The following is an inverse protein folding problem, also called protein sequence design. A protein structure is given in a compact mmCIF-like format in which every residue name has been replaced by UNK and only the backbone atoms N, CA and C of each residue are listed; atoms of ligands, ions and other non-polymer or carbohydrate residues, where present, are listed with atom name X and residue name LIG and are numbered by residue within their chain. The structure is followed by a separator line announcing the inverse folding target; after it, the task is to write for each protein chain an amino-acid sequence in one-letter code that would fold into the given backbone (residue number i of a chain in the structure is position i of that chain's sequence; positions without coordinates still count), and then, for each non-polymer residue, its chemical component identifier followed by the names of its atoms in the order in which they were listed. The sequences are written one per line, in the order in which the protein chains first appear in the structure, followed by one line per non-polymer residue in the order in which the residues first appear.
data_IF_534502901260
#
_entry.id   IF_534502901260
#
_cell.length_a   1.000
_cell.length_b   1.000
_cell.length_c   1.000
_cell.angle_alpha   90.00
_cell.angle_beta   90.00
_cell.angle_gamma   90.00
#
_symmetry.space_group_name_H-M   'P 1'
#
loop_
_entity.id
_entity.type
_entity.pdbx_description
1 polymer ?
#
# COMPACT_ATOMS: atom_id res chain seq x y z
N UNK A 1 -10.24 8.12 -4.62
CA UNK A 1 -10.74 6.59 -4.23
C UNK A 1 -9.67 5.61 -4.79
N UNK A 2 -9.42 4.58 -4.06
CA UNK A 2 -8.30 3.63 -3.98
C UNK A 2 -9.00 2.25 -4.60
N UNK A 3 -8.99 1.66 -5.64
CA UNK A 3 -9.52 0.42 -6.23
C UNK A 3 -8.25 -0.33 -6.52
N UNK A 4 -7.78 -1.07 -5.32
CA UNK A 4 -6.78 -2.26 -5.68
C UNK A 4 -7.96 -3.71 -6.62
N UNK A 5 -7.13 -3.61 -7.94
CA UNK A 5 -7.67 -4.58 -8.48
C UNK A 5 -6.81 -6.13 -9.02
N UNK A 6 -7.00 -7.37 -9.25
CA UNK A 6 -6.75 -8.56 -9.39
C UNK A 6 -7.22 -9.20 -10.74
N UNK A 7 -6.36 -8.76 -12.14
CA UNK A 7 -6.60 -9.18 -13.15
C UNK A 7 -6.04 -10.77 -13.32
N UNK A 8 -7.10 -11.58 -12.92
CA UNK A 8 -7.31 -13.17 -12.98
C UNK A 8 -6.33 -13.95 -14.47
N UNK A 9 -6.65 -13.36 -15.28
CA UNK A 9 -5.63 -13.61 -16.89
C UNK A 9 -4.22 -13.67 -16.68
N UNK A 10 -3.62 -12.29 -16.21
CA UNK A 10 -2.67 -12.20 -15.82
C UNK A 10 -1.77 -11.87 -14.95
N UNK A 11 -2.69 -12.83 -13.83
CA UNK A 11 -2.35 -12.92 -12.36
C UNK A 11 -1.63 -11.56 -11.58
N UNK A 12 -1.97 -10.71 -11.68
CA UNK A 12 -1.04 -9.34 -11.51
C UNK A 12 -2.59 -8.48 -10.95
N UNK A 13 -1.57 -7.91 -10.04
CA UNK A 13 -2.26 -6.68 -9.02
C UNK A 13 -2.37 -5.18 -9.98
N UNK A 14 -2.85 -3.85 -10.03
CA UNK A 14 -3.16 -3.05 -10.40
C UNK A 14 -3.71 -1.97 -9.67
N UNK A 15 -3.46 -0.85 -9.83
CA UNK A 15 -4.79 0.49 -8.91
C UNK A 15 -5.00 1.28 -9.92
N UNK A 16 -6.44 1.49 -9.55
CA UNK A 16 -7.33 2.77 -9.92
C UNK A 16 -7.50 3.32 -8.99
N UNK A 17 -7.22 4.88 -9.25
CA UNK A 17 -6.86 6.32 -8.65
C UNK A 17 -7.95 7.18 -9.03
N UNK A 18 -9.51 6.69 -8.09
CA UNK A 18 -10.56 7.26 -9.09
C UNK A 18 -10.67 8.86 -8.57
N UNK A 19 -10.58 10.25 -9.20
CA UNK A 19 -11.42 11.35 -8.82
C UNK A 19 -12.44 11.50 -9.27
N UNK A 20 -13.33 11.37 -8.31
CA UNK A 20 -14.37 11.23 -8.33
C UNK A 20 -15.41 12.64 -8.97
N UNK A 21 -14.98 13.64 -8.37
CA UNK A 21 -15.08 15.09 -8.73
C UNK A 21 -14.30 15.53 -10.11
N UNK A 22 -13.24 14.94 -10.99
CA UNK A 22 -13.18 15.15 -12.22
C UNK A 22 -13.80 14.44 -13.03
N UNK A 23 -13.68 12.98 -12.51
CA UNK A 23 -14.85 11.66 -13.41
C UNK A 23 -13.38 11.12 -14.12
N UNK A 24 -12.39 11.37 -13.28
CA UNK A 24 -10.94 10.82 -14.50
C UNK A 24 -10.65 9.07 -13.51
N UNK A 25 -10.50 8.13 -14.18
CA UNK A 25 -9.96 7.29 -13.76
C UNK A 25 -8.08 7.18 -14.15
N UNK A 26 -7.29 7.14 -12.86
CA UNK A 26 -5.64 6.66 -13.23
C UNK A 26 -5.34 5.57 -13.29
N UNK A 27 -4.90 4.99 -13.84
CA UNK A 27 -4.22 3.44 -14.14
C UNK A 27 -2.90 3.33 -13.51
N UNK A 28 -2.83 2.64 -11.98
CA UNK A 28 -1.14 2.45 -11.99
C UNK A 28 -0.86 1.33 -11.84
N UNK A 29 -0.33 0.97 -13.35
CA UNK A 29 0.26 -0.35 -13.18
C UNK A 29 1.99 -0.74 -12.93
N UNK A 30 2.24 -1.53 -12.04
CA UNK A 30 3.98 -1.78 -12.03
C UNK A 30 4.53 -2.46 -13.21
N UNK A 31 3.43 -2.91 -14.00
CA UNK A 31 3.82 -3.98 -15.25
C UNK A 31 3.47 -3.35 -16.62
N UNK A 32 2.71 -1.74 -16.41
CA UNK A 32 2.39 -1.18 -17.83
C UNK A 32 3.08 -1.32 -19.12
N UNK A 33 3.98 -1.21 -19.46
CA UNK A 33 4.47 -2.17 -20.60
C UNK A 33 4.32 -2.93 -21.38
N UNK A 34 3.88 -4.20 -20.33
CA UNK A 34 3.40 -5.57 -21.18
C UNK A 34 2.16 -5.59 -21.38
N UNK A 35 0.77 -4.23 -20.98
CA UNK A 35 -0.11 -4.88 -20.39
C UNK A 35 -1.46 -3.68 -21.91
N UNK A 36 -0.91 -3.06 -22.16
CA UNK A 36 -2.10 -1.65 -22.60
C UNK A 36 -3.33 -2.45 -23.10
N UNK A 37 -3.14 -3.44 -24.16
CA UNK A 37 -4.37 -3.55 -24.97
C UNK A 37 -5.10 -4.21 -23.69
N UNK A 38 -5.08 -5.42 -22.89
CA UNK A 38 -5.81 -6.06 -22.27
C UNK A 38 -6.39 -5.31 -21.79
N UNK A 39 -5.92 -4.43 -20.68
CA UNK A 39 -7.04 -3.62 -19.65
C UNK A 39 -8.00 -2.73 -20.29
N UNK A 40 -7.59 -2.35 -21.70
CA UNK A 40 -8.50 -1.24 -21.77
C UNK A 40 -9.74 -2.17 -22.62
N UNK A 41 -9.75 -3.23 -23.17
CA UNK A 41 -10.76 -3.83 -22.59
C UNK A 41 -11.97 -4.20 -21.70
N UNK A 42 -10.99 -4.38 -20.67
CA UNK A 42 -11.89 -4.55 -19.57
C UNK A 42 -12.37 -4.06 -18.51
N UNK A 43 -11.46 -2.53 -18.48
CA UNK A 43 -11.88 -1.35 -17.83
C UNK A 43 -13.43 -0.65 -18.08
N UNK A 44 -14.14 -0.74 -18.68
CA UNK A 44 -15.52 -0.39 -19.33
C UNK A 44 -16.49 -1.16 -18.32
N UNK A 45 -16.19 -2.39 -18.44
CA UNK A 45 -16.98 -3.14 -17.47
C UNK A 45 -16.37 -2.92 -16.24
N UNK A 46 -15.08 -3.26 -15.73
CA UNK A 46 -14.93 -2.94 -14.55
C UNK A 46 -15.34 -1.60 -13.78
N UNK A 47 -15.84 -0.78 -14.36
CA UNK A 47 -16.21 0.77 -13.43
C UNK A 47 -17.77 0.89 -13.37
N UNK A 48 -18.43 -0.26 -14.78
CA UNK A 48 -19.56 -0.07 -14.76
C UNK A 48 -19.74 -1.56 -13.31
N UNK A 49 -19.00 -2.18 -13.36
CA UNK A 49 -19.65 -2.57 -11.75
C UNK A 49 -19.52 -1.91 -10.38
N UNK A 50 -18.65 -1.04 -10.08
CA UNK A 50 -18.66 -0.18 -9.52
C UNK A 50 -20.16 0.83 -9.55
N UNK A 51 -20.58 0.98 -10.61
CA UNK A 51 -21.74 1.30 -10.90
C UNK A 51 -23.04 0.96 -9.75
N UNK A 52 -23.06 -0.54 -10.00
CA UNK A 52 -23.66 -1.75 -9.44
C UNK A 52 -23.18 -1.48 -7.72
N UNK A 53 -22.44 -1.49 -8.01
CA UNK A 53 -21.56 -1.91 -6.20
C UNK A 53 -22.18 -0.21 -5.07
N UNK A 54 -22.48 1.12 -5.91
CA UNK A 54 -22.56 2.37 -5.69
C UNK A 54 -23.99 3.07 -5.75
N UNK A 55 -24.86 1.70 -6.33
CA UNK A 55 -26.53 2.43 -7.12
C UNK A 55 -26.90 3.79 -6.15
N UNK A 56 -27.07 2.66 -5.09
CA UNK A 56 -28.12 3.60 -4.07
C UNK A 56 -27.34 5.04 -3.89
N UNK A 57 -26.06 5.10 -3.56
CA UNK A 57 -25.06 6.41 -3.08
C UNK A 57 -25.37 7.11 -4.87
N UNK A 58 -25.10 6.51 -6.23
CA UNK A 58 -25.14 7.35 -7.23
C UNK A 58 -26.42 8.11 -7.29
N UNK A 59 -27.72 7.09 -6.94
CA UNK A 59 -29.28 7.56 -7.74
C UNK A 59 -29.46 8.88 -6.21
N UNK A 60 -28.60 8.79 -5.19
CA UNK A 60 -28.70 9.56 -3.81
C UNK A 60 -28.04 11.28 -3.80
N UNK A 61 -26.56 11.01 -4.55
CA UNK A 61 -26.26 12.13 -4.46
C UNK A 61 -25.59 12.31 -5.74
N UNK A 62 -25.72 11.95 -6.90
CA UNK A 62 -25.48 12.61 -8.27
C UNK A 62 -26.70 12.77 -9.26
N UNK A 63 -26.37 13.49 -10.28
CA UNK A 63 -27.40 13.77 -11.22
C UNK A 63 -27.51 12.72 -12.13
N UNK A 64 -28.65 12.56 -12.63
CA UNK A 64 -29.54 11.53 -13.61
C UNK A 64 -28.36 11.42 -14.58
N UNK A 65 -27.47 10.01 -14.89
CA UNK A 65 -27.01 9.54 -16.06
C UNK A 65 -25.15 10.15 -15.63
N UNK A 66 -25.02 9.58 -14.43
CA UNK A 66 -23.61 10.08 -14.12
C UNK A 66 -23.15 8.41 -13.83
N UNK A 67 -21.85 7.77 -13.92
CA UNK A 67 -21.71 6.62 -13.76
C UNK A 67 -20.43 6.74 -13.90
N UNK A 68 -19.60 6.09 -12.88
CA UNK A 68 -17.93 5.77 -13.20
C UNK A 68 -17.69 4.87 -14.53
N UNK A 69 -18.60 4.21 -15.42
CA UNK A 69 -18.27 3.60 -17.12
C UNK A 69 -17.81 4.65 -17.38
N UNK A 70 -18.38 5.98 -17.19
CA UNK A 70 -18.26 7.63 -18.17
C UNK A 70 -16.95 7.87 -18.45
N UNK A 71 -16.14 7.47 -16.85
CA UNK A 71 -15.09 8.02 -16.86
C UNK A 71 -13.58 8.26 -17.79
N UNK A 72 -13.11 9.69 -18.11
CA UNK A 72 -12.28 9.71 -18.49
C UNK A 72 -10.91 8.72 -18.14
N UNK A 73 -10.21 8.43 -19.01
CA UNK A 73 -8.92 7.62 -18.77
C UNK A 73 -7.80 8.01 -18.76
N UNK A 74 -6.85 8.43 -17.83
CA UNK A 74 -5.37 8.91 -17.54
C UNK A 74 -4.64 7.60 -17.42
N UNK A 75 -3.69 7.41 -17.55
CA UNK A 75 -2.68 6.21 -17.59
C UNK A 75 -1.15 7.01 -17.27
N UNK A 76 -1.60 7.06 -16.07
CA UNK A 76 0.30 8.16 -15.16
C UNK A 76 1.24 7.24 -15.71
N UNK A 77 2.59 7.98 -16.19
CA UNK A 77 3.68 7.47 -16.81
C UNK A 77 4.75 7.03 -15.69
N UNK A 78 4.31 7.33 -15.06
CA UNK A 78 5.23 8.59 -13.79
C UNK A 78 5.35 7.40 -12.14
N UNK A 79 4.61 6.13 -12.51
CA UNK A 79 4.94 5.13 -11.37
C UNK A 79 6.04 4.13 -11.83
N UNK A 80 6.39 3.35 -10.70
CA UNK A 80 7.46 2.65 -10.51
C UNK A 80 7.34 1.51 -11.08
N UNK A 81 8.04 0.62 -12.12
CA UNK A 81 7.82 -0.19 -12.84
C UNK A 81 8.55 -1.52 -12.11
N UNK A 82 7.85 -2.56 -11.98
CA UNK A 82 8.64 -3.37 -11.53
C UNK A 82 9.52 -4.19 -12.06
N UNK A 83 10.98 -4.93 -11.92
CA UNK A 83 11.35 -5.70 -12.59
C UNK A 83 11.28 -6.95 -12.74
N UNK A 84 10.69 -7.31 -11.60
CA UNK A 84 10.03 -8.81 -11.39
C UNK A 84 8.34 -9.26 -11.30
N UNK A 85 8.13 -10.43 -11.55
CA UNK A 85 6.64 -10.62 -11.68
C UNK A 85 5.89 -11.06 -10.66
N UNK A 86 6.39 -10.41 -9.08
CA UNK A 86 5.74 -10.92 -8.22
C UNK A 86 4.99 -10.38 -7.26
N UNK A 87 5.83 -8.87 -7.17
CA UNK A 87 5.93 -8.11 -6.11
C UNK A 87 4.70 -6.49 -6.26
N UNK A 88 3.91 -7.01 -7.56
CA UNK A 88 2.54 -5.96 -7.91
C UNK A 88 1.66 -5.32 -7.02
N UNK A 89 1.62 -6.60 -5.67
CA UNK A 89 0.64 -6.17 -4.98
C UNK A 89 1.78 -5.05 -3.53
N UNK A 90 2.86 -5.68 -3.42
CA UNK A 90 3.61 -4.48 -2.36
C UNK A 90 3.88 -3.09 -3.47
N UNK A 91 3.93 -3.20 -4.87
CA UNK A 91 4.06 -1.98 -5.47
C UNK A 91 2.33 -0.96 -5.31
N UNK A 92 1.20 -1.80 -5.33
CA UNK A 92 0.10 -1.63 -5.55
C UNK A 92 -0.12 -0.92 -3.77
N UNK A 93 0.23 -1.55 -2.86
CA UNK A 93 0.68 -1.01 -1.46
C UNK A 93 1.04 0.37 -0.77
N UNK A 94 2.43 0.44 -2.24
CA UNK A 94 3.36 1.63 -1.65
C UNK A 94 1.92 3.29 -2.62
N UNK A 95 1.83 2.29 -3.49
CA UNK A 95 0.37 3.75 -4.28
C UNK A 95 0.06 3.91 -3.48
N UNK A 96 -0.80 3.06 -2.82
CA UNK A 96 -1.96 4.13 -2.18
C UNK A 96 -1.05 4.65 -0.35
N UNK A 97 -0.71 4.40 0.26
CA UNK A 97 -0.12 4.28 1.55
C UNK A 97 0.56 5.71 0.98
N UNK A 98 1.97 5.88 -0.05
CA UNK A 98 2.59 7.36 -0.46
C UNK A 98 2.12 7.56 -1.74
N UNK A 99 1.14 7.95 -2.37
CA UNK A 99 0.75 8.04 -3.40
C UNK A 99 1.56 9.62 -4.08
N UNK A 100 2.13 10.45 -3.42
CA UNK A 100 2.78 11.57 -3.74
C UNK A 100 4.29 11.39 -3.33
N UNK A 101 4.76 9.93 -2.90
CA UNK A 101 6.15 10.18 -3.09
C UNK A 101 6.54 8.86 -4.17
N UNK A 102 5.71 8.42 -4.38
CA UNK A 102 5.07 6.80 -5.40
C UNK A 102 5.55 7.74 -7.07
N UNK A 103 4.72 8.92 -7.27
CA UNK A 103 4.63 9.28 -8.58
C UNK A 103 6.23 10.51 -8.43
N UNK A 104 7.33 10.63 -7.74
CA UNK A 104 8.13 11.51 -7.61
C UNK A 104 8.72 10.81 -9.20
N UNK A 105 9.50 11.66 -10.29
CA UNK A 105 10.34 11.28 -11.00
C UNK A 105 11.70 10.33 -10.84
N UNK A 106 12.27 10.95 -9.25
CA UNK A 106 13.53 10.70 -8.90
C UNK A 106 13.10 9.28 -7.50
N UNK A 107 12.12 8.86 -7.72
CA UNK A 107 11.43 7.55 -6.54
C UNK A 107 11.90 6.27 -7.14
N UNK A 108 12.63 5.66 -6.48
CA UNK A 108 13.30 4.31 -7.07
C UNK A 108 12.50 3.17 -5.80
N UNK A 109 11.44 2.57 -6.33
CA UNK A 109 11.64 1.33 -5.79
C UNK A 109 12.46 0.22 -5.03
N UNK A 110 12.33 -0.12 -3.46
CA UNK A 110 12.86 -1.19 -2.84
C UNK A 110 12.58 -2.22 -2.74
N UNK A 111 11.98 -2.82 -3.56
CA UNK A 111 11.35 -4.02 -3.06
C UNK A 111 11.33 -4.90 -1.65
N UNK A 112 12.59 -5.09 -1.38
CA UNK A 112 13.26 -5.57 -0.13
C UNK A 112 12.68 -4.91 1.00
N UNK A 113 12.98 -3.49 1.67
CA UNK A 113 12.45 -2.83 1.93
C UNK A 113 10.99 -2.70 2.19
N UNK A 114 10.24 -2.29 1.02
CA UNK A 114 8.85 -2.26 1.01
C UNK A 114 7.90 -3.56 1.61
N UNK A 115 8.81 -4.48 0.88
CA UNK A 115 8.10 -6.01 1.25
C UNK A 115 8.25 -6.17 3.17
N UNK A 116 9.24 -5.41 3.71
CA UNK A 116 9.94 -5.63 5.07
C UNK A 116 9.01 -4.36 6.01
N UNK A 117 8.14 -3.41 5.61
CA UNK A 117 7.50 -2.33 5.60
C UNK A 117 6.21 -2.92 6.08
N UNK A 118 5.60 -3.67 4.89
CA UNK A 118 4.50 -4.40 4.58
C UNK A 118 4.50 -5.48 5.66
N UNK A 119 4.91 -6.23 5.80
CA UNK A 119 5.29 -7.12 7.12
C UNK A 119 5.16 -6.71 7.90
N UNK A 120 5.86 -5.72 8.81
CA UNK A 120 5.81 -5.10 9.94
C UNK A 120 4.77 -4.72 10.62
N UNK A 121 3.73 -3.72 9.65
CA UNK A 121 2.69 -3.12 9.57
C UNK A 121 1.70 -4.46 9.77
N UNK A 122 1.98 -5.68 9.43
CA UNK A 122 0.90 -6.46 9.30
C UNK A 122 0.76 -7.27 10.48
N UNK A 123 1.97 -7.17 11.22
CA UNK A 123 2.74 -7.81 12.40
C UNK A 123 2.11 -7.01 13.58
N UNK A 124 1.87 -5.57 13.50
CA UNK A 124 2.01 -4.01 14.79
C UNK A 124 0.12 -4.31 14.30
N UNK A 125 -0.18 -4.01 13.28
CA UNK A 125 -1.92 -3.86 13.17
C UNK A 125 -2.68 -3.96 14.27
N UNK A 126 -3.00 -3.37 14.66
CA UNK A 126 -4.47 -3.61 15.72
C UNK A 126 -5.52 -4.44 15.38
N UNK A 127 -5.74 -4.85 14.18
CA UNK A 127 -6.69 -5.85 13.70
C UNK A 127 -5.89 -7.19 13.51
N UNK A 128 -4.63 -7.29 13.73
CA UNK A 128 -4.00 -8.65 13.54
C UNK A 128 -4.08 -9.17 14.86
N UNK A 129 -5.54 -10.38 15.14
CA UNK A 129 -5.82 -10.87 16.16
C UNK A 129 -5.06 -12.30 16.70
N UNK A 130 -3.99 -12.20 15.57
CA UNK A 130 -3.09 -13.36 15.95
C UNK A 130 -1.83 -12.68 16.55
N UNK A 131 -1.29 -11.44 16.56
CA UNK A 131 -0.08 -10.40 17.12
C UNK A 131 0.14 -10.93 18.33
N UNK A 132 -0.83 -11.24 19.59
CA UNK A 132 -0.34 -11.53 20.69
C UNK A 132 0.40 -13.18 20.62
N UNK A 133 -0.17 -13.80 19.81
CA UNK A 133 0.12 -15.54 19.55
C UNK A 133 1.40 -15.54 19.07
N UNK A 134 2.05 -14.72 18.02
CA UNK A 134 2.94 -14.65 17.09
C UNK A 134 4.11 -14.23 18.21
N UNK A 135 3.70 -13.22 18.78
CA UNK A 135 4.82 -12.45 19.58
C UNK A 135 5.32 -13.64 20.78
N UNK A 136 4.17 -14.70 21.30
CA UNK A 136 4.77 -15.28 22.39
C UNK A 136 5.53 -16.41 21.51
N UNK A 137 5.16 -16.78 20.17
CA UNK A 137 5.72 -18.46 19.62
C UNK A 137 7.16 -17.81 19.63
N UNK A 138 7.34 -16.30 18.60
CA UNK A 138 8.37 -15.84 18.86
C UNK A 138 9.48 -15.76 19.75
N UNK A 139 8.68 -15.10 20.62
CA UNK A 139 10.00 -15.13 22.37
C UNK A 139 10.39 -16.62 22.72
N UNK A 140 8.99 -17.78 22.54
CA UNK A 140 9.70 -19.47 23.04
C UNK A 140 10.57 -19.75 21.86
N UNK A 141 10.94 -19.68 20.53
CA UNK A 141 11.72 -19.47 20.31
C UNK A 141 12.77 -19.37 20.07
N UNK A 142 12.95 -17.88 20.39
CA UNK A 142 14.43 -16.92 20.48
C UNK A 142 14.76 -17.59 21.76
N UNK A 143 13.38 -17.84 23.40
CA UNK A 143 14.46 -18.28 24.47
C UNK A 143 15.25 -19.97 24.25
N UNK A 144 14.33 -20.79 23.25
CA UNK A 144 14.63 -21.72 23.10
C UNK A 144 15.92 -21.88 22.02
N UNK A 145 16.64 -20.80 20.93
CA UNK A 145 17.19 -21.14 20.41
C UNK A 145 18.83 -19.96 21.27
N UNK A 146 18.22 -19.20 21.95
CA UNK A 146 19.23 -18.39 22.91
C UNK A 146 19.91 -19.40 23.93
N UNK A 147 19.64 -20.90 24.03
CA UNK A 147 19.69 -21.62 25.07
C UNK A 147 21.20 -22.14 25.35
N UNK A 148 21.77 -21.91 24.43
CA UNK A 148 23.61 -21.80 24.34
C UNK A 148 24.22 -20.25 24.13
N UNK A 149 23.86 -19.28 24.81
CA UNK A 149 24.91 -18.26 24.64
C UNK A 149 24.17 -16.82 25.27
N UNK A 150 24.49 -16.39 26.71
CA UNK A 150 23.98 -15.97 27.39
C UNK A 150 24.40 -13.97 27.04
N UNK A 151 25.37 -14.19 26.62
CA UNK A 151 25.72 -12.94 25.43
C UNK A 151 24.53 -12.56 24.45
N UNK A 152 23.36 -13.38 23.58
CA UNK A 152 22.27 -12.88 22.83
C UNK A 152 21.54 -12.15 23.73
N UNK A 153 21.11 -12.80 25.05
CA UNK A 153 20.07 -12.54 26.07
C UNK A 153 20.29 -11.02 26.28
N UNK A 154 21.40 -10.31 26.97
CA UNK A 154 21.50 -8.86 26.77
C UNK A 154 21.61 -8.44 25.46
N UNK A 155 21.80 -8.90 24.52
CA UNK A 155 22.12 -7.81 23.15
C UNK A 155 20.24 -7.64 22.73
N UNK A 156 19.08 -8.56 23.12
CA UNK A 156 18.09 -8.60 22.92
C UNK A 156 17.53 -7.49 23.78
N UNK A 157 17.81 -7.72 25.04
CA UNK A 157 17.13 -6.38 25.74
C UNK A 157 17.82 -5.57 25.75
N UNK A 158 19.15 -4.75 24.89
CA UNK A 158 19.45 -3.72 24.99
C UNK A 158 18.63 -3.47 23.34
N UNK A 159 18.93 -4.10 22.61
CA UNK A 159 17.62 -3.69 21.27
C UNK A 159 16.82 -3.79 21.41
N UNK A 160 15.82 -4.20 22.58
CA UNK A 160 14.58 -3.45 22.30
C UNK A 160 14.68 -2.41 23.31
N UNK A 161 15.80 -1.50 24.13
CA UNK A 161 15.52 -0.50 24.52
C UNK A 161 16.30 0.77 22.98
N UNK A 162 17.33 -0.20 22.38
CA UNK A 162 17.45 0.52 21.02
C UNK A 162 17.07 0.95 20.04
N UNK A 163 16.21 -0.14 19.73
CA UNK A 163 14.62 0.08 18.56
C UNK A 163 13.57 1.06 19.30
N UNK A 164 13.20 0.85 20.81
CA UNK A 164 12.47 1.58 21.60
C UNK A 164 12.77 3.38 21.07
N UNK A 165 14.10 3.70 22.04
CA UNK A 165 14.90 4.47 21.39
C UNK A 165 14.88 5.24 19.81
N UNK A 166 15.40 4.33 18.91
CA UNK A 166 15.24 4.73 17.53
C UNK A 166 14.25 5.09 16.82
N UNK A 167 12.99 4.24 17.44
CA UNK A 167 11.58 4.59 16.69
C UNK A 167 11.28 6.00 17.73
N UNK A 168 11.27 6.04 19.23
CA UNK A 168 11.13 7.74 19.88
C UNK A 168 11.64 8.60 19.08
N UNK A 169 13.04 8.54 18.55
CA UNK A 169 14.05 9.71 17.66
C UNK A 169 13.28 9.72 16.81
N UNK A 170 13.03 8.43 15.69
CA UNK A 170 12.49 9.01 14.38
C UNK A 170 10.95 9.57 14.87
N UNK A 171 10.40 9.76 15.54
CA UNK A 171 8.82 10.05 15.96
C UNK A 171 8.90 11.76 16.73
N UNK A 172 10.31 11.37 17.14
CA UNK A 172 10.73 13.15 17.60
C UNK A 172 10.95 14.13 16.25
N UNK A 173 12.08 13.28 15.47
CA UNK A 173 12.57 14.14 14.39
C UNK A 173 11.04 14.52 13.43
N UNK A 174 10.20 13.59 13.04
CA UNK A 174 8.99 14.22 12.68
C UNK A 174 8.17 14.71 12.84
N UNK A 175 8.65 15.25 14.13
CA UNK A 175 7.50 15.87 15.45
C UNK A 175 7.91 17.82 15.20
N UNK A 176 9.49 17.90 14.56
CA UNK A 176 10.37 19.14 14.22
C UNK A 176 10.27 19.31 12.88
N UNK A 177 9.46 18.57 12.51
CA UNK A 177 9.64 18.76 10.34
C UNK A 177 8.03 19.33 9.96
N UNK A 178 7.42 19.38 11.10
CA UNK A 178 6.28 20.77 10.96
C UNK A 178 5.85 21.00 11.67
N UNK A 179 6.25 22.52 11.79
CA UNK A 179 6.22 23.58 12.67
C UNK A 179 4.83 24.30 11.80
N UNK A 180 4.31 24.25 10.86
CA UNK A 180 3.41 25.08 10.30
C UNK A 180 1.61 24.27 10.37
N UNK A 181 1.53 23.19 11.58
CA UNK A 181 -0.12 22.67 11.41
C UNK A 181 -0.95 23.38 13.26
N UNK A 182 -0.39 24.31 13.56
CA UNK A 182 -0.20 24.59 15.02
C UNK A 182 -0.36 26.03 14.78
N UNK A 183 -1.07 26.84 13.80
CA UNK A 183 -1.94 28.31 13.67
C UNK A 183 -2.90 28.25 12.60
N UNK A 184 -3.79 27.71 12.16
CA UNK A 184 -4.98 28.38 11.34
C UNK A 184 -6.55 27.99 12.56
#
# INVERSE_FOLDING_TARGET
MYVPVFDKERRHFYLFVLHIKKQVVEIWDSLAKSSGSSVDKRLPNMLAILDILFEDDIQQYYPYGWSFASFSVDRSPNVPQQTNGYDCGVYVIKFMLAPEEATQPDFVFDSDTERLDVVLRLLDGNVNSCRNELAAKAEAYFLRSSGTNDSLRIYVQNMDEETANKYSMLKGINANVNPALHQM
#
